data_IF_705165205588
#
_entry.id   IF_705165205588
#
_cell.length_a   1.000
_cell.length_b   1.000
_cell.length_c   1.000
_cell.angle_alpha   90.00
_cell.angle_beta   90.00
_cell.angle_gamma   90.00
#
_symmetry.space_group_name_H-M   'P 1'
#
loop_
_entity.id
_entity.type
_entity.pdbx_description
1 polymer ?
#
# COMPACT_ATOMS: atom_id res chain seq x y z
N UNK A 1 -3.56 -43.54 28.60
CA UNK A 1 -2.64 -42.54 27.65
C UNK A 1 -2.72 -43.07 26.28
N UNK A 2 -3.73 -42.03 25.61
CA UNK A 2 -3.90 -42.53 24.26
C UNK A 2 -3.36 -40.92 23.70
N UNK A 3 -2.66 -40.52 23.27
CA UNK A 3 -2.06 -39.42 22.25
C UNK A 3 -3.12 -39.20 21.18
N UNK A 4 -4.00 -38.17 21.13
CA UNK A 4 -4.86 -38.19 19.77
C UNK A 4 -3.71 -37.34 18.81
N UNK A 5 -3.16 -37.78 17.81
CA UNK A 5 -3.07 -37.73 16.68
C UNK A 5 -3.51 -36.46 15.93
N UNK A 6 -4.11 -35.32 16.18
CA UNK A 6 -4.54 -34.68 15.14
C UNK A 6 -4.10 -33.82 13.34
N UNK A 7 -4.62 -35.70 12.98
CA UNK A 7 -4.53 -35.39 11.36
C UNK A 7 -4.87 -34.47 10.76
N UNK A 8 -3.63 -34.16 9.71
CA UNK A 8 -3.21 -33.02 9.07
C UNK A 8 -4.40 -32.54 8.41
N UNK A 9 -5.04 -31.26 7.84
CA UNK A 9 -5.47 -30.44 6.82
C UNK A 9 -6.96 -31.55 6.54
N UNK A 10 -8.32 -30.73 6.24
CA UNK A 10 -8.97 -30.80 4.91
C UNK A 10 -9.41 -28.99 5.02
N UNK A 11 -8.93 -28.71 4.02
CA UNK A 11 -8.85 -27.77 3.32
C UNK A 11 -8.52 -27.94 1.62
N UNK A 12 -9.65 -28.14 1.29
CA UNK A 12 -9.05 -28.59 -0.46
C UNK A 12 -8.15 -27.00 -1.02
N UNK A 13 -7.16 -27.06 -1.37
CA UNK A 13 -6.82 -26.32 -2.29
C UNK A 13 -7.42 -26.52 -3.31
N UNK A 14 -7.95 -25.54 -4.38
CA UNK A 14 -8.05 -24.94 -5.26
C UNK A 14 -6.99 -24.68 -6.04
N UNK A 15 -5.89 -25.95 -7.02
CA UNK A 15 -5.26 -26.23 -8.14
C UNK A 15 -6.26 -25.66 -9.32
N UNK A 16 -5.31 -23.96 -8.97
CA UNK A 16 -5.19 -23.53 -10.30
C UNK A 16 -4.46 -23.60 -11.29
N UNK A 17 -4.65 -23.83 -12.56
CA UNK A 17 -3.77 -24.07 -13.68
C UNK A 17 -2.78 -22.80 -13.85
N UNK A 18 -1.51 -23.47 -14.37
CA UNK A 18 -0.68 -22.77 -14.41
C UNK A 18 -0.73 -22.14 -15.52
N UNK A 19 -0.52 -20.43 -15.68
CA UNK A 19 -0.89 -20.05 -17.39
C UNK A 19 0.27 -20.15 -17.61
N UNK A 20 0.41 -21.68 -19.06
CA UNK A 20 1.57 -21.41 -19.99
C UNK A 20 2.22 -19.98 -20.54
N UNK A 21 3.15 -19.34 -20.42
CA UNK A 21 3.82 -18.37 -20.74
C UNK A 21 3.79 -18.70 -22.38
N UNK A 22 3.02 -18.07 -23.10
CA UNK A 22 2.99 -17.40 -24.90
C UNK A 22 3.72 -16.35 -24.92
N UNK A 23 4.85 -16.58 -25.56
CA UNK A 23 5.32 -15.49 -26.17
C UNK A 23 5.01 -15.29 -27.89
N UNK A 24 4.81 -14.03 -27.86
CA UNK A 24 3.94 -14.00 -29.43
C UNK A 24 4.34 -12.08 -29.37
N UNK A 25 5.16 -11.65 -29.75
CA UNK A 25 6.01 -10.98 -31.09
C UNK A 25 4.66 -9.73 -31.43
N UNK A 26 5.25 -8.47 -30.95
CA UNK A 26 4.83 -7.23 -31.29
C UNK A 26 4.51 -7.11 -32.65
N UNK A 27 2.88 -6.75 -32.24
CA UNK A 27 2.67 -5.07 -32.90
C UNK A 27 2.79 -3.72 -32.18
N UNK A 28 3.20 -3.07 -32.42
CA UNK A 28 3.04 -1.37 -32.36
C UNK A 28 2.27 -1.08 -32.81
N UNK A 29 0.93 -1.19 -32.12
CA UNK A 29 -0.09 -0.23 -31.90
C UNK A 29 0.13 0.53 -31.06
N UNK A 30 1.18 1.68 -31.20
CA UNK A 30 0.52 3.01 -30.17
C UNK A 30 -0.72 3.58 -30.38
N UNK A 31 -1.55 2.83 -29.44
CA UNK A 31 -2.81 3.98 -29.10
C UNK A 31 -2.54 5.11 -28.61
N UNK A 32 -2.27 5.84 -28.47
CA UNK A 32 -2.16 7.39 -28.23
C UNK A 32 -3.47 7.44 -26.90
N UNK A 33 -3.33 6.59 -26.45
CA UNK A 33 -3.95 7.06 -25.17
C UNK A 33 -4.06 7.93 -24.44
N UNK A 34 -4.47 9.35 -24.37
CA UNK A 34 -4.22 10.56 -24.10
C UNK A 34 -4.05 10.35 -22.50
N UNK A 35 -2.54 10.55 -21.80
CA UNK A 35 -2.17 10.54 -20.84
C UNK A 35 -2.59 12.15 -20.02
N UNK A 36 -3.53 10.85 -18.65
CA UNK A 36 -4.09 12.33 -17.72
C UNK A 36 -2.56 12.84 -17.53
N UNK A 37 -2.78 14.56 -17.22
CA UNK A 37 -1.69 14.93 -16.80
C UNK A 37 -1.13 14.81 -15.88
N UNK A 38 -2.12 14.29 -14.66
CA UNK A 38 -1.69 13.85 -13.37
C UNK A 38 -0.62 12.61 -13.20
N UNK A 39 -0.59 11.93 -14.31
CA UNK A 39 0.16 10.68 -14.51
C UNK A 39 1.42 11.12 -14.57
N UNK A 40 1.73 12.29 -14.75
CA UNK A 40 3.40 12.92 -14.78
C UNK A 40 3.83 12.92 -13.07
N UNK A 41 5.35 12.38 -13.64
CA UNK A 41 5.71 13.10 -12.11
C UNK A 41 6.03 14.34 -12.14
N UNK A 42 6.71 15.42 -11.26
CA UNK A 42 7.02 16.67 -11.00
C UNK A 42 8.03 17.11 -11.98
N UNK A 43 9.12 15.90 -12.77
CA UNK A 43 9.92 16.68 -13.69
C UNK A 43 9.43 16.00 -15.29
N UNK A 44 8.02 15.61 -15.34
CA UNK A 44 7.74 14.96 -15.96
C UNK A 44 6.90 16.26 -16.75
N UNK A 45 6.02 17.06 -15.20
CA UNK A 45 5.35 18.31 -15.62
C UNK A 45 6.53 19.50 -16.18
N UNK A 46 7.71 19.16 -15.93
CA UNK A 46 8.68 20.43 -16.25
C UNK A 46 8.99 20.84 -17.61
N UNK A 47 9.20 19.09 -18.11
CA UNK A 47 9.41 18.85 -19.57
C UNK A 47 8.10 19.11 -20.02
N UNK A 48 6.68 18.85 -19.73
CA UNK A 48 5.58 19.31 -20.91
C UNK A 48 5.54 20.63 -20.89
N UNK A 49 5.68 21.54 -19.76
CA UNK A 49 5.47 22.99 -19.88
C UNK A 49 6.45 23.36 -20.53
N UNK A 50 8.03 23.08 -20.59
CA UNK A 50 9.00 23.65 -21.86
C UNK A 50 8.47 23.37 -23.07
N UNK A 51 8.12 21.94 -23.73
CA UNK A 51 7.01 21.56 -24.52
C UNK A 51 6.30 22.59 -25.01
N UNK A 52 5.47 22.96 -24.48
CA UNK A 52 4.27 24.28 -24.37
C UNK A 52 5.35 25.82 -24.52
N UNK A 53 6.48 25.53 -24.87
CA UNK A 53 7.28 27.21 -24.71
C UNK A 53 7.08 27.77 -23.06
N UNK A 54 6.95 27.32 -22.29
CA UNK A 54 6.25 27.85 -21.38
C UNK A 54 7.37 28.10 -20.39
N UNK A 55 8.03 28.98 -19.24
CA UNK A 55 9.18 29.38 -18.40
C UNK A 55 8.93 28.42 -16.97
N UNK A 56 9.70 27.91 -16.44
CA UNK A 56 10.09 26.47 -15.76
C UNK A 56 9.34 26.69 -14.54
N UNK A 57 8.59 28.30 -13.89
CA UNK A 57 7.57 28.09 -13.23
C UNK A 57 6.22 27.80 -13.01
N UNK A 58 6.04 27.80 -14.69
CA UNK A 58 4.46 27.20 -14.61
C UNK A 58 4.35 25.80 -14.18
N UNK A 59 5.26 24.99 -14.72
CA UNK A 59 5.04 23.90 -13.73
C UNK A 59 4.91 23.59 -12.65
N UNK A 60 5.32 24.37 -11.60
CA UNK A 60 5.14 24.58 -10.41
C UNK A 60 3.64 25.07 -9.87
N UNK A 61 2.97 26.02 -10.48
CA UNK A 61 1.88 26.48 -11.05
C UNK A 61 0.78 25.10 -11.04
N UNK A 62 0.93 24.75 -12.04
CA UNK A 62 0.49 23.42 -12.36
C UNK A 62 -0.06 22.32 -11.42
N UNK A 63 1.63 22.23 -10.91
CA UNK A 63 1.72 20.73 -9.64
C UNK A 63 0.78 21.86 -8.56
N UNK A 64 0.96 23.04 -8.44
CA UNK A 64 -0.18 23.81 -7.06
C UNK A 64 -1.45 23.49 -7.24
N UNK A 65 -2.18 24.16 -8.55
CA UNK A 65 -3.39 23.30 -9.13
C UNK A 65 -3.63 22.26 -8.77
N UNK A 66 -3.10 21.12 -9.40
CA UNK A 66 -3.43 19.68 -9.46
C UNK A 66 -3.21 18.88 -8.30
N UNK A 67 -2.47 19.39 -6.94
CA UNK A 67 -1.72 18.82 -5.96
C UNK A 67 -2.90 19.59 -4.74
N UNK A 68 -2.73 20.71 -4.39
CA UNK A 68 -3.08 21.37 -3.48
C UNK A 68 -4.51 21.83 -3.62
N UNK A 69 -4.96 22.64 -4.74
CA UNK A 69 -5.88 23.09 -5.17
C UNK A 69 -7.02 22.03 -5.40
N UNK A 70 -6.75 21.27 -5.74
CA UNK A 70 -7.32 19.91 -6.13
C UNK A 70 -8.46 20.07 -7.23
N UNK A 71 -8.13 20.79 -8.42
CA UNK A 71 -9.05 21.23 -9.54
C UNK A 71 -9.21 19.87 -9.97
N UNK A 72 -10.63 19.64 -10.74
CA UNK A 72 -10.70 18.75 -11.89
C UNK A 72 -10.85 19.73 -13.10
N UNK A 73 -10.69 20.68 -13.49
CA UNK A 73 -11.04 21.03 -14.83
C UNK A 73 -9.96 22.35 -15.33
N UNK A 74 -9.31 22.50 -16.10
CA UNK A 74 -8.29 23.45 -16.37
C UNK A 74 -9.04 25.20 -16.20
N UNK A 75 -10.04 25.09 -16.61
CA UNK A 75 -11.00 26.29 -16.85
C UNK A 75 -10.73 27.43 -15.09
N UNK A 76 -10.51 26.35 -14.00
CA UNK A 76 -10.20 26.62 -12.34
C UNK A 76 -9.01 27.32 -12.27
N UNK A 77 -7.98 26.81 -13.22
CA UNK A 77 -6.66 27.40 -13.39
C UNK A 77 -5.76 28.91 -12.96
N UNK A 78 -7.08 29.37 -13.02
CA UNK A 78 -6.86 31.00 -13.48
C UNK A 78 -5.64 32.17 -13.80
N UNK A 79 -4.68 31.38 -12.91
CA UNK A 79 -2.97 32.28 -13.47
C UNK A 79 -2.42 31.55 -14.47
N UNK A 80 -2.77 30.53 -14.88
CA UNK A 80 -2.40 30.06 -15.86
C UNK A 80 -3.33 31.05 -17.29
N UNK A 81 -2.07 30.95 -18.98
CA UNK A 81 -3.09 31.81 -19.91
C UNK A 81 -4.15 30.82 -19.94
N UNK A 82 -5.19 31.84 -20.94
CA UNK A 82 -6.16 30.69 -21.85
C UNK A 82 -5.33 29.41 -22.84
N UNK A 83 -4.73 30.25 -23.61
CA UNK A 83 -4.25 29.37 -24.46
C UNK A 83 -3.26 28.15 -24.34
N UNK A 84 -2.31 28.43 -22.52
CA UNK A 84 -2.04 27.28 -22.29
C UNK A 84 -2.98 26.11 -21.72
N UNK A 85 -4.55 26.85 -21.10
CA UNK A 85 -5.47 25.60 -20.11
C UNK A 85 -5.57 24.97 -21.98
N UNK A 86 -6.04 25.93 -23.09
CA UNK A 86 -6.72 24.95 -24.28
C UNK A 86 -5.93 24.06 -24.79
N UNK A 87 -4.72 24.19 -24.81
CA UNK A 87 -3.71 23.43 -25.58
C UNK A 87 -3.57 21.99 -24.12
N UNK A 88 -3.51 22.35 -23.22
CA UNK A 88 -3.82 21.22 -22.40
C UNK A 88 -4.94 20.50 -22.16
N UNK A 89 -5.92 21.01 -22.30
CA UNK A 89 -6.81 20.55 -22.53
C UNK A 89 -7.32 19.51 -23.53
N UNK A 90 -6.94 20.00 -24.96
CA UNK A 90 -6.91 19.09 -26.09
C UNK A 90 -5.79 17.98 -25.86
N UNK A 91 -4.18 18.31 -25.28
CA UNK A 91 -3.03 17.05 -25.14
C UNK A 91 -3.64 16.46 -24.11
N UNK A 92 -3.98 16.82 -22.85
CA UNK A 92 -3.95 16.07 -21.31
C UNK A 92 -5.03 16.01 -21.10
N UNK A 93 -5.82 15.27 -20.63
CA UNK A 93 -7.31 15.38 -20.44
C UNK A 93 -6.92 15.24 -18.83
N UNK A 94 -7.71 15.90 -17.81
CA UNK A 94 -7.69 16.28 -16.27
C UNK A 94 -9.06 15.04 -16.33
N UNK A 95 -8.69 13.82 -15.51
CA UNK A 95 -9.08 13.02 -14.43
C UNK A 95 -9.00 12.67 -13.87
N UNK A 96 -10.00 12.85 -12.94
CA UNK A 96 -10.00 12.52 -11.12
C UNK A 96 -10.85 11.15 -10.84
N UNK A 97 -10.56 10.42 -10.07
CA UNK A 97 -11.26 9.21 -9.53
C UNK A 97 -12.51 10.22 -8.82
N UNK A 98 -13.77 9.19 -9.08
CA UNK A 98 -15.02 9.69 -8.36
C UNK A 98 -15.32 8.81 -7.44
N UNK A 99 -15.88 9.08 -6.22
CA UNK A 99 -16.33 8.58 -4.97
C UNK A 99 -17.66 7.68 -5.72
N UNK A 100 -17.59 6.55 -5.78
CA UNK A 100 -18.68 5.33 -6.44
C UNK A 100 -19.39 4.75 -4.97
N UNK A 101 -18.77 4.65 -3.80
CA UNK A 101 -19.19 4.30 -2.64
C UNK A 101 -18.63 4.79 -1.28
N UNK A 102 -19.17 4.76 -0.56
CA UNK A 102 -18.45 5.38 1.12
C UNK A 102 -19.09 4.49 2.43
N UNK A 103 -18.48 4.07 3.07
CA UNK A 103 -18.62 3.29 4.20
C UNK A 103 -18.03 3.98 5.42
N UNK A 104 -18.83 4.26 6.37
CA UNK A 104 -18.31 4.78 7.36
C UNK A 104 -18.64 3.81 8.91
N UNK A 105 -17.38 3.96 9.16
CA UNK A 105 -17.32 2.89 10.61
C UNK A 105 -17.08 3.33 12.13
N UNK A 106 -17.82 1.90 12.98
CA UNK A 106 -18.54 2.82 14.35
C UNK A 106 -16.54 4.03 14.91
N UNK A 107 -15.72 3.60 14.50
CA UNK A 107 -14.76 4.08 14.85
C UNK A 107 -13.89 5.66 14.19
N UNK A 108 -15.11 5.76 13.74
CA UNK A 108 -14.68 7.36 12.34
C UNK A 108 -14.21 6.46 11.17
N UNK A 109 -13.17 5.50 10.92
CA UNK A 109 -12.59 5.19 9.64
C UNK A 109 -13.61 4.89 8.45
N UNK A 110 -13.26 5.75 7.28
CA UNK A 110 -14.22 6.08 6.15
C UNK A 110 -13.65 4.98 5.40
N UNK A 111 -14.14 3.79 4.52
CA UNK A 111 -13.64 3.54 3.34
C UNK A 111 -14.51 4.09 2.05
N UNK A 112 -13.79 4.00 0.87
CA UNK A 112 -14.09 5.21 -0.38
C UNK A 112 -13.83 4.00 -1.11
N UNK A 113 -14.91 3.57 -2.30
CA UNK A 113 -14.54 2.69 -3.45
C UNK A 113 -14.69 4.00 -4.63
N UNK A 114 -13.45 4.19 -4.99
CA UNK A 114 -12.69 5.23 -6.16
C UNK A 114 -13.22 4.22 -7.46
N UNK A 115 -14.21 4.61 -8.68
CA UNK A 115 -13.99 4.68 -10.09
C UNK A 115 -13.33 5.61 -11.04
N UNK A 116 -12.00 4.75 -11.63
CA UNK A 116 -10.99 5.57 -12.36
C UNK A 116 -11.75 5.63 -13.74
N UNK A 117 -10.54 6.34 -14.04
CA UNK A 117 -11.75 6.92 -15.95
C UNK A 117 -11.66 5.52 -16.92
N UNK A 118 -10.85 4.62 -16.59
CA UNK A 118 -11.32 3.62 -17.38
C UNK A 118 -12.12 2.50 -16.58
N UNK A 119 -13.18 3.04 -15.54
CA UNK A 119 -14.54 2.21 -14.77
C UNK A 119 -13.85 0.90 -14.63
N UNK A 120 -12.49 1.25 -14.28
CA UNK A 120 -11.75 0.10 -12.92
C UNK A 120 -11.83 0.97 -11.29
N UNK A 121 -11.97 0.29 -10.69
CA UNK A 121 -11.89 0.56 -8.52
C UNK A 121 -10.94 0.24 -8.18
N UNK A 122 -10.65 0.67 -7.49
CA UNK A 122 -10.30 0.71 -6.32
C UNK A 122 -10.68 1.34 -4.81
N UNK A 123 -9.81 0.56 -3.98
CA UNK A 123 -10.11 1.34 -2.57
C UNK A 123 -9.02 1.96 -1.65
N UNK A 124 -9.94 2.52 -0.56
CA UNK A 124 -8.91 3.26 -0.04
C UNK A 124 -9.33 4.26 1.26
N UNK A 125 -9.02 3.55 2.55
CA UNK A 125 -9.14 3.87 3.90
C UNK A 125 -8.89 5.27 4.45
N UNK A 126 -9.26 5.74 5.20
CA UNK A 126 -9.07 7.29 5.69
C UNK A 126 -9.63 6.95 7.54
N UNK A 127 -8.46 6.95 8.11
CA UNK A 127 -8.41 6.12 9.68
C UNK A 127 -7.98 7.90 10.56
N UNK A 128 -9.03 8.30 10.85
CA UNK A 128 -8.58 9.36 11.93
C UNK A 128 -8.62 8.46 13.36
N UNK A 129 -7.21 9.05 13.85
CA UNK A 129 -6.69 9.06 15.40
C UNK A 129 -7.20 9.94 15.90
N UNK A 130 -8.02 10.26 16.95
CA UNK A 130 -7.85 11.08 18.34
C UNK A 130 -7.00 10.70 19.32
N UNK A 131 -6.08 11.59 19.69
CA UNK A 131 -5.80 11.37 21.16
C UNK A 131 -6.76 10.82 22.04
N UNK A 132 -7.29 10.15 23.14
CA UNK A 132 -8.75 9.97 24.23
C UNK A 132 -7.56 10.84 25.60
N UNK A 133 -6.43 11.28 25.12
CA UNK A 133 -5.33 12.00 26.40
C UNK A 133 -6.00 13.41 26.18
N UNK A 134 -6.44 14.30 27.24
CA UNK A 134 -7.40 15.70 27.03
C UNK A 134 -6.06 16.86 26.59
N UNK A 135 -4.96 16.48 26.55
CA UNK A 135 -4.14 17.13 26.49
C UNK A 135 -2.82 17.36 25.37
N UNK A 136 -3.63 16.23 23.97
CA UNK A 136 -2.52 15.95 22.88
C UNK A 136 -3.95 16.35 21.78
N UNK A 137 -3.77 17.37 21.48
CA UNK A 137 -4.15 18.47 20.68
C UNK A 137 -4.12 17.25 19.38
N UNK A 138 -3.36 16.93 18.75
CA UNK A 138 -3.18 16.11 17.56
C UNK A 138 -3.64 15.36 16.84
N UNK A 139 -5.02 15.52 16.52
CA UNK A 139 -5.85 14.91 15.37
C UNK A 139 -4.75 14.33 14.22
N UNK A 140 -4.32 13.23 13.77
CA UNK A 140 -3.73 12.32 12.81
C UNK A 140 -4.57 12.12 12.35
N UNK A 141 -4.75 12.09 11.05
CA UNK A 141 -5.12 11.33 9.91
C UNK A 141 -4.33 10.74 8.68
N UNK A 142 -4.77 9.74 9.08
CA UNK A 142 -4.02 8.50 8.12
C UNK A 142 -4.63 7.75 7.21
N UNK A 143 -3.77 7.75 5.77
CA UNK A 143 -4.74 7.25 4.77
C UNK A 143 -3.92 5.87 4.13
N UNK A 144 -4.39 4.91 4.29
CA UNK A 144 -4.53 3.88 3.59
C UNK A 144 -4.56 3.93 1.72
N UNK A 145 -3.77 3.52 0.99
CA UNK A 145 -4.29 3.77 -0.48
C UNK A 145 -3.26 2.69 -1.37
N UNK A 146 -4.36 2.76 -2.46
CA UNK A 146 -4.17 1.56 -2.92
C UNK A 146 -2.99 2.13 -4.47
N UNK A 147 -2.41 1.53 -4.49
CA UNK A 147 -0.91 1.24 -5.80
C UNK A 147 -1.47 0.46 -7.06
N UNK A 148 -2.53 -0.66 -6.93
CA UNK A 148 -2.89 -1.58 -8.02
C UNK A 148 -4.61 -1.72 -8.56
N UNK A 149 -4.73 -1.80 -9.78
CA UNK A 149 -6.20 -2.78 -9.47
C UNK A 149 -5.49 -3.79 -9.11
N UNK A 150 -6.59 -3.95 -8.24
CA UNK A 150 -6.56 -6.10 -7.61
C UNK A 150 -4.65 -5.79 -7.13
N UNK A 151 -4.35 -6.94 -7.29
CA UNK A 151 -2.78 -7.47 -6.62
C UNK A 151 -2.37 -8.76 -7.47
N UNK A 152 -1.57 -8.66 -7.84
CA UNK A 152 -0.57 -9.95 -8.53
C UNK A 152 -0.46 -11.32 -7.38
N UNK A 153 -0.16 -10.63 -6.14
CA UNK A 153 0.70 -11.66 -5.32
C UNK A 153 -0.33 -12.39 -4.63
N UNK A 154 -1.25 -12.75 -4.56
CA UNK A 154 -2.30 -13.73 -4.64
C UNK A 154 -2.14 -14.51 -3.36
N UNK A 155 -1.98 -13.61 -2.11
CA UNK A 155 -1.95 -13.88 -0.84
C UNK A 155 -3.46 -14.56 -0.32
N UNK A 156 -2.90 -15.94 0.10
CA UNK A 156 -4.16 -16.00 0.77
C UNK A 156 -4.48 -16.31 1.96
N UNK A 157 -4.09 -15.06 2.50
CA UNK A 157 -5.36 -14.14 3.76
C UNK A 157 -5.83 -12.60 3.14
N UNK A 158 -5.28 -12.26 2.05
CA UNK A 158 -5.90 -11.08 1.17
C UNK A 158 -7.40 -11.22 0.33
N UNK A 159 -8.30 -10.83 0.84
CA UNK A 159 -9.14 -10.18 -0.76
C UNK A 159 -9.13 -10.01 -2.00
N UNK A 160 -8.16 -8.82 -1.74
CA UNK A 160 -7.49 -8.09 -2.94
C UNK A 160 -6.67 -9.41 -4.37
N UNK A 161 -5.83 -10.54 -2.82
CA UNK A 161 -5.00 -11.45 -4.04
C UNK A 161 -5.74 -12.03 -4.91
N UNK A 162 -7.20 -12.39 -4.36
CA UNK A 162 -8.08 -13.44 -4.85
C UNK A 162 -8.82 -12.97 -6.20
N UNK A 163 -8.82 -11.55 -6.31
CA UNK A 163 -9.40 -10.39 -7.39
C UNK A 163 -8.13 -11.07 -8.50
N UNK A 164 -7.12 -10.76 -8.19
CA UNK A 164 -6.16 -11.45 -9.33
C UNK A 164 -5.43 -9.45 -9.49
N UNK A 165 -5.01 -9.23 -10.71
CA UNK A 165 -4.65 -8.33 -10.85
C UNK A 165 -4.96 -7.50 -12.27
N UNK A 166 -5.16 -6.41 -12.53
CA UNK A 166 -5.74 -5.71 -13.38
C UNK A 166 -4.06 -4.61 -14.50
N UNK A 167 -4.20 -3.44 -13.55
CA UNK A 167 -2.96 -3.15 -14.13
C UNK A 167 -2.62 -2.26 -12.87
N UNK A 168 -1.46 -1.35 -13.45
CA UNK A 168 -0.76 -0.32 -12.54
C UNK A 168 -1.67 0.80 -12.10
N UNK A 169 -1.78 1.41 -11.28
CA UNK A 169 -2.32 3.17 -10.66
C UNK A 169 -1.10 3.90 -11.32
N UNK A 170 -1.97 4.93 -11.56
CA UNK A 170 -0.80 6.49 -12.38
C UNK A 170 -0.72 6.92 -11.08
N UNK A 171 0.45 8.08 -11.53
CA UNK A 171 0.63 8.99 -10.00
C UNK A 171 -0.45 9.67 -9.50
N UNK A 172 -1.41 10.35 -10.46
CA UNK A 172 -2.31 11.06 -10.04
C UNK A 172 -3.54 10.21 -9.64
N UNK A 173 -3.62 9.01 -9.53
CA UNK A 173 -4.94 7.91 -8.90
C UNK A 173 -4.09 7.78 -7.85
N UNK A 174 -3.00 7.85 -7.60
CA UNK A 174 -2.60 7.17 -6.36
C UNK A 174 -2.51 8.39 -5.10
N UNK A 175 -2.08 10.22 -6.28
CA UNK A 175 -2.60 11.14 -5.43
C UNK A 175 -3.75 11.06 -4.82
N UNK A 176 -4.62 11.21 -5.52
CA UNK A 176 -5.85 11.87 -5.70
C UNK A 176 -6.77 11.16 -4.48
N UNK A 177 -6.38 9.74 -4.16
CA UNK A 177 -7.36 8.62 -3.11
C UNK A 177 -7.00 9.87 -1.79
N UNK A 178 -5.46 10.40 -1.57
CA UNK A 178 -5.52 11.10 -0.54
C UNK A 178 -6.22 12.46 -0.53
N UNK A 179 -6.11 13.17 -1.17
CA UNK A 179 -7.02 14.32 -1.84
C UNK A 179 -8.13 14.13 -1.57
N UNK A 180 -8.98 13.38 -2.07
CA UNK A 180 -10.39 13.00 -1.88
C UNK A 180 -10.45 12.56 -0.61
N UNK A 181 -10.02 11.93 -0.18
CA UNK A 181 -10.08 11.20 1.61
C UNK A 181 -9.59 12.49 2.47
N UNK A 182 -9.10 13.46 2.01
CA UNK A 182 -8.40 14.74 3.04
C UNK A 182 -9.94 15.55 2.83
N UNK A 183 -10.37 15.51 1.65
CA UNK A 183 -11.67 15.99 1.53
C UNK A 183 -12.65 16.12 2.35
N UNK A 184 -13.14 15.05 1.91
CA UNK A 184 -14.23 14.33 2.56
C UNK A 184 -13.89 14.33 3.64
N UNK A 185 -13.07 14.08 4.56
CA UNK A 185 -12.55 14.14 6.20
C UNK A 185 -12.61 15.60 5.92
N UNK A 186 -12.50 16.56 6.08
CA UNK A 186 -12.77 18.13 5.97
C UNK A 186 -11.34 18.45 7.05
N UNK A 187 -10.18 17.31 7.15
CA UNK A 187 -8.97 17.10 7.73
C UNK A 187 -7.84 16.98 7.05
N UNK A 188 -6.57 17.73 7.30
CA UNK A 188 -5.41 17.09 6.64
C UNK A 188 -5.07 16.18 7.11
N UNK A 189 -4.25 15.32 5.85
CA UNK A 189 -3.28 13.80 5.82
C UNK A 189 -2.44 14.24 6.41
N UNK A 190 -2.02 13.49 7.52
CA UNK A 190 -0.72 13.61 8.68
C UNK A 190 0.37 12.39 8.20
N UNK A 191 -0.65 10.76 8.04
CA UNK A 191 0.08 9.98 7.43
C UNK A 191 -0.03 9.52 6.35
N UNK A 192 0.60 8.44 5.44
CA UNK A 192 -0.26 7.83 4.11
C UNK A 192 0.16 6.37 4.47
N UNK A 193 -0.01 5.62 4.25
CA UNK A 193 0.86 3.91 3.75
C UNK A 193 -0.11 3.50 2.46
N UNK A 194 0.92 2.86 1.89
CA UNK A 194 0.99 2.01 0.74
C UNK A 194 0.68 0.73 1.17
N UNK A 195 -0.59 0.56 1.99
CA UNK A 195 -0.63 -1.14 2.13
C UNK A 195 -2.32 -0.94 1.87
N UNK A 196 -3.08 -0.61 0.72
CA UNK A 196 -3.96 -0.87 0.46
C UNK A 196 -4.13 -1.94 -1.01
N UNK A 197 -4.72 -1.86 -1.82
CA UNK A 197 -4.67 -2.96 -2.96
C UNK A 197 -3.20 -3.06 -3.97
N UNK A 198 -2.58 -3.68 -3.83
CA UNK A 198 -1.20 -3.85 -4.88
C UNK A 198 0.22 -3.94 -4.13
N UNK A 199 1.14 -4.51 -5.27
CA UNK A 199 2.01 -4.80 -4.08
C UNK A 199 2.86 -3.31 -5.17
N UNK A 200 3.57 -2.07 -3.86
CA UNK A 200 4.00 -1.11 -4.31
C UNK A 200 5.12 -1.20 -5.18
N UNK A 201 6.33 -2.12 -4.90
CA UNK A 201 7.36 -2.42 -5.98
C UNK A 201 7.49 -2.91 -6.95
N UNK A 202 5.96 -3.52 -7.46
CA UNK A 202 5.65 -3.90 -9.13
C UNK A 202 5.28 -2.68 -9.88
N UNK A 203 4.87 -1.88 -8.95
CA UNK A 203 4.59 -0.43 -9.72
C UNK A 203 5.41 0.94 -9.27
N UNK A 204 6.46 0.74 -8.77
CA UNK A 204 7.54 1.14 -7.87
C UNK A 204 7.70 2.60 -8.71
N UNK A 205 7.84 2.97 -10.19
CA UNK A 205 8.25 3.96 -10.39
C UNK A 205 7.28 5.15 -10.38
N UNK A 206 5.72 4.99 -10.65
CA UNK A 206 4.69 5.40 -10.12
C UNK A 206 4.31 5.60 -8.81
N UNK A 207 4.78 4.92 -7.94
CA UNK A 207 4.78 4.65 -6.64
C UNK A 207 5.55 5.74 -5.69
N UNK A 208 7.20 5.73 -6.50
CA UNK A 208 7.84 6.51 -5.94
C UNK A 208 7.89 8.10 -6.31
N UNK A 209 7.22 8.34 -7.53
CA UNK A 209 7.02 9.73 -7.39
C UNK A 209 5.63 10.03 -7.13
N UNK A 210 4.70 9.22 -6.80
CA UNK A 210 3.10 9.54 -5.67
C UNK A 210 3.94 9.82 -4.60
N UNK A 211 4.88 8.95 -3.61
CA UNK A 211 5.56 9.56 -2.51
C UNK A 211 5.99 11.32 -2.48
N UNK A 212 6.88 11.10 -3.79
CA UNK A 212 7.68 12.73 -3.72
C UNK A 212 6.60 13.81 -4.33
N UNK A 213 5.45 13.63 -4.50
CA UNK A 213 4.28 14.98 -4.58
C UNK A 213 3.75 14.68 -3.29
N UNK A 214 3.32 13.80 -2.22
CA UNK A 214 3.11 13.90 -1.06
C UNK A 214 4.15 14.50 -0.22
N UNK A 215 5.50 14.17 -0.17
CA UNK A 215 6.13 14.62 0.52
C UNK A 215 6.60 16.00 0.13
N UNK A 216 6.59 16.31 -0.99
CA UNK A 216 6.96 17.85 -1.32
C UNK A 216 7.04 19.19 -0.83
N UNK A 217 8.03 20.01 -0.09
CA UNK A 217 8.05 20.59 0.72
C UNK A 217 6.49 22.06 -0.05
N UNK A 218 6.67 22.18 -1.01
CA UNK A 218 5.51 23.02 -1.99
C UNK A 218 4.19 22.70 -2.30
N UNK A 219 3.81 21.38 -1.63
CA UNK A 219 2.65 20.63 -2.49
C UNK A 219 2.03 19.98 -0.79
N UNK A 220 1.87 18.55 -0.79
CA UNK A 220 1.18 18.09 0.51
C UNK A 220 1.93 17.88 1.61
N UNK A 221 2.87 18.16 2.07
CA UNK A 221 4.42 18.58 2.76
C UNK A 221 4.03 17.49 4.11
N UNK A 222 3.90 16.14 3.45
CA UNK A 222 3.11 14.89 4.28
C UNK A 222 5.31 14.56 4.55
N UNK A 223 5.65 14.60 6.19
CA UNK A 223 6.54 14.34 5.94
C UNK A 223 7.59 13.01 5.93
N UNK A 224 8.25 12.64 5.52
CA UNK A 224 9.15 11.25 4.79
C UNK A 224 8.88 10.36 5.41
N UNK A 225 9.10 10.30 6.71
CA UNK A 225 9.11 9.25 7.58
C UNK A 225 7.34 8.90 8.12
N UNK A 226 6.61 9.91 7.95
CA UNK A 226 4.93 9.59 8.04
C UNK A 226 4.23 9.06 6.52
N UNK A 227 5.36 8.83 5.99
CA UNK A 227 5.16 7.74 4.81
C UNK A 227 5.57 6.29 4.53
N UNK A 228 4.59 5.57 4.49
CA UNK A 228 4.98 3.97 5.26
C UNK A 228 4.90 3.52 3.82
N UNK A 229 5.56 2.46 2.88
CA UNK A 229 6.00 1.83 1.72
C UNK A 229 5.50 0.21 2.42
N UNK A 230 4.60 -0.94 1.96
CA UNK A 230 4.92 -1.75 2.64
C UNK A 230 5.07 -3.15 1.43
N UNK A 231 5.68 -3.86 1.47
CA UNK A 231 6.14 -4.72 -0.07
C UNK A 231 5.42 -6.26 0.51
N UNK A 232 5.51 -6.86 -0.04
CA UNK A 232 5.63 -8.25 0.05
C UNK A 232 7.40 -9.02 -0.23
N UNK A 233 8.04 -8.17 0.51
CA UNK A 233 9.73 -8.68 0.31
C UNK A 233 10.24 -8.37 -1.80
N UNK A 234 9.81 -7.79 -2.26
CA UNK A 234 10.02 -7.72 -3.61
C UNK A 234 11.99 -7.26 -3.70
N UNK A 235 12.04 -8.00 -3.43
CA UNK A 235 13.94 -7.68 -2.95
C UNK A 235 14.47 -6.79 -4.01
N UNK A 236 14.20 -7.05 -5.33
CA UNK A 236 15.09 -5.42 -6.50
C UNK A 236 14.24 -4.36 -5.58
N UNK A 237 13.03 -4.48 -5.87
CA UNK A 237 12.17 -3.12 -5.16
C UNK A 237 13.11 -2.50 -3.48
N UNK A 238 13.31 -3.33 -2.78
CA UNK A 238 14.01 -3.14 -1.34
C UNK A 238 15.27 -2.41 -2.12
N UNK A 239 16.37 -3.28 -2.86
CA UNK A 239 17.63 -2.43 -3.21
C UNK A 239 17.17 -1.30 -3.92
N UNK A 240 16.91 -0.97 -4.53
CA UNK A 240 16.09 0.47 -5.54
C UNK A 240 15.91 0.97 -4.41
N UNK A 241 14.74 1.04 -3.42
CA UNK A 241 14.20 1.85 -2.37
C UNK A 241 15.32 1.99 -1.58
N UNK A 242 16.57 1.31 -1.26
CA UNK A 242 17.55 1.50 -0.14
C UNK A 242 18.32 2.97 -0.60
N UNK A 243 18.27 3.02 -2.19
CA UNK A 243 19.44 3.91 -2.70
C UNK A 243 18.63 5.59 -2.88
N UNK A 244 17.31 5.40 -2.50
CA UNK A 244 16.59 6.58 -2.39
C UNK A 244 16.54 7.67 -1.85
N UNK A 245 17.45 8.38 -2.10
CA UNK A 245 17.62 9.99 -0.84
C UNK A 245 16.32 10.24 0.33
N UNK A 246 15.20 9.61 0.45
CA UNK A 246 14.00 10.30 1.01
C UNK A 246 14.34 9.22 2.18
N UNK A 247 13.90 9.48 3.62
CA UNK A 247 13.49 8.84 4.55
C UNK A 247 12.13 8.38 5.21
N UNK A 248 11.48 7.77 3.37
CA UNK A 248 10.18 7.01 3.75
C UNK A 248 10.75 5.33 4.66
N UNK A 249 9.84 5.59 5.03
CA UNK A 249 9.61 4.17 6.38
C UNK A 249 9.11 2.97 5.02
N UNK A 250 10.14 1.90 5.23
CA UNK A 250 9.85 0.94 4.57
C UNK A 250 9.43 -0.03 6.02
N UNK A 251 8.10 -1.29 4.96
CA UNK A 251 7.54 -1.73 5.88
C UNK A 251 7.56 -3.41 5.06
N UNK A 252 7.49 -4.50 5.94
CA UNK A 252 7.63 -5.77 4.98
C UNK A 252 6.65 -6.72 5.56
N UNK A 253 6.25 -7.18 4.57
CA UNK A 253 4.78 -8.43 4.83
C UNK A 253 5.56 -9.68 5.25
N UNK A 254 6.15 -9.76 6.00
CA UNK A 254 6.87 -11.39 6.54
C UNK A 254 5.73 -12.10 6.40
N UNK A 255 4.70 -11.95 7.42
CA UNK A 255 3.78 -13.33 8.14
C UNK A 255 3.93 -14.66 8.25
N UNK A 256 5.38 -15.35 7.88
CA UNK A 256 6.03 -16.07 8.44
C UNK A 256 7.49 -15.95 7.93
N UNK A 257 7.99 -17.18 9.21
CA UNK A 257 9.58 -16.87 9.33
C UNK A 257 9.99 -18.11 8.67
N UNK A 258 8.84 -19.02 8.97
CA UNK A 258 9.53 -20.51 8.32
C UNK A 258 8.81 -20.35 6.55
N UNK A 259 9.78 -20.95 5.77
CA UNK A 259 9.94 -21.30 4.36
C UNK A 259 8.33 -21.74 4.06
N UNK A 260 8.13 -23.00 4.09
CA UNK A 260 7.06 -23.42 3.85
C UNK A 260 5.98 -23.00 4.33
N UNK A 261 5.94 -22.22 5.32
CA UNK A 261 4.65 -22.05 6.12
C UNK A 261 4.54 -20.52 5.03
N UNK A 262 5.42 -19.71 5.09
CA UNK A 262 5.67 -18.73 3.76
C UNK A 262 4.97 -18.90 2.70
N UNK A 263 5.73 -20.17 1.82
CA UNK A 263 5.40 -19.97 0.02
C UNK A 263 3.60 -20.68 0.46
N UNK A 264 2.82 -21.30 1.44
CA UNK A 264 1.77 -21.36 1.16
C UNK A 264 1.41 -20.00 1.54
N UNK A 265 1.37 -19.55 2.44
CA UNK A 265 0.22 -17.86 2.58
C UNK A 265 1.01 -16.51 1.66
N UNK A 266 1.64 -17.22 1.01
CA UNK A 266 2.57 -16.31 0.20
C UNK A 266 3.03 -17.04 -1.35
N UNK A 267 2.36 -17.14 -2.21
CA UNK A 267 2.98 -18.22 -3.28
C UNK A 267 3.81 -17.50 -4.13
N UNK A 268 3.02 -16.37 -4.24
CA UNK A 268 3.94 -15.71 -5.10
C UNK A 268 5.63 -15.49 -5.31
N UNK A 269 5.55 -15.82 -4.10
CA UNK A 269 6.91 -14.98 -2.88
C UNK A 269 8.03 -16.67 -2.81
N UNK A 270 7.68 -17.38 -3.61
CA UNK A 270 8.70 -18.48 -3.81
C UNK A 270 9.89 -18.13 -4.18
N UNK A 271 9.96 -17.44 -5.32
CA UNK A 271 11.02 -17.03 -5.85
C UNK A 271 12.09 -15.92 -4.93
N UNK A 272 11.28 -15.44 -4.17
CA UNK A 272 12.04 -14.68 -3.53
C UNK A 272 12.56 -15.20 -1.31
N UNK A 273 13.00 -16.40 -1.45
CA UNK A 273 13.30 -17.01 0.02
C UNK A 273 13.73 -16.21 0.64
N UNK A 274 13.21 -16.97 1.98
CA UNK A 274 13.97 -16.07 3.26
C UNK A 274 14.59 -15.59 3.23
N UNK A 275 16.08 -16.00 3.46
CA UNK A 275 17.25 -16.13 3.27
C UNK A 275 17.94 -15.18 2.67
N UNK A 276 17.39 -14.94 1.28
CA UNK A 276 17.85 -13.91 0.64
C UNK A 276 17.03 -12.46 1.13
N UNK A 277 15.91 -12.65 1.29
CA UNK A 277 15.06 -11.66 2.01
C UNK A 277 15.88 -10.91 3.18
N UNK A 278 16.07 -11.86 4.22
CA UNK A 278 17.07 -11.51 5.23
C UNK A 278 18.55 -10.73 5.09
N UNK A 279 18.88 -10.88 3.81
CA UNK A 279 20.04 -10.06 3.35
C UNK A 279 20.02 -8.61 2.81
N UNK A 280 18.98 -9.32 2.23
CA UNK A 280 18.35 -7.99 1.68
C UNK A 280 18.13 -6.45 2.76
N UNK A 281 17.68 -7.43 3.68
CA UNK A 281 17.04 -5.74 4.49
C UNK A 281 18.24 -5.85 5.42
N UNK A 282 19.35 -6.49 5.65
CA UNK A 282 20.80 -6.43 6.41
C UNK A 282 20.95 -5.31 5.64
N UNK A 283 21.29 -5.81 4.21
CA UNK A 283 22.24 -4.46 3.45
C UNK A 283 21.11 -3.07 2.85
N UNK A 284 20.02 -3.31 3.05
CA UNK A 284 19.19 -2.19 3.79
C UNK A 284 19.50 -1.29 4.56
N UNK A 285 19.61 -1.97 5.25
CA UNK A 285 19.65 -1.31 7.53
C UNK A 285 21.45 -0.75 7.16
N UNK A 286 22.28 -1.43 6.55
CA UNK A 286 23.96 -1.05 6.64
C UNK A 286 24.18 0.28 5.61
N UNK A 287 22.92 0.56 4.46
CA UNK A 287 22.96 1.57 3.73
C UNK A 287 22.07 2.47 4.61
N UNK A 288 21.23 2.32 5.07
CA UNK A 288 20.39 3.67 4.83
C UNK A 288 20.38 4.06 7.08
N UNK A 289 20.55 2.92 7.52
CA UNK A 289 20.64 3.10 8.72
C UNK A 289 19.03 3.37 9.34
N UNK A 290 18.21 2.94 9.09
CA UNK A 290 16.68 3.01 9.25
C UNK A 290 15.96 1.71 9.35
N UNK A 291 15.38 1.76 10.54
CA UNK A 291 14.58 0.86 11.03
C UNK A 291 13.68 0.27 10.15
N UNK A 292 13.51 -0.99 9.94
CA UNK A 292 12.26 -1.82 9.17
C UNK A 292 11.38 -2.31 9.96
N UNK A 293 9.79 -1.99 9.48
CA UNK A 293 8.88 -2.64 10.31
C UNK A 293 8.54 -4.26 9.14
N UNK A 294 8.26 -4.85 10.16
CA UNK A 294 7.81 -6.44 9.87
C UNK A 294 6.89 -6.51 10.11
N UNK A 295 5.61 -6.54 9.16
CA UNK A 295 4.20 -6.97 9.44
C UNK A 295 4.06 -8.39 9.70
N UNK A 296 3.51 -8.69 10.68
CA UNK A 296 3.38 -10.53 10.70
C UNK A 296 1.64 -10.32 11.63
N UNK A 297 0.99 -11.60 10.07
CA UNK A 297 -0.07 -11.36 10.87
C UNK A 297 -0.33 -13.18 11.30
N UNK A 298 -1.03 -13.05 12.70
CA UNK A 298 -1.10 -13.96 13.75
C UNK A 298 -2.58 -15.32 13.02
N UNK A 299 -2.49 -16.42 12.29
CA UNK A 299 -3.17 -17.03 11.93
C UNK A 299 -3.39 -18.44 12.73
N UNK A 300 -4.07 -18.78 13.30
CA UNK A 300 -4.49 -19.95 14.27
C UNK A 300 -4.07 -21.00 13.39
N UNK A 301 -3.10 -21.90 14.40
CA UNK A 301 -2.54 -23.23 13.76
C UNK A 301 -2.18 -23.38 12.64
N UNK A 302 -1.97 -22.36 12.22
CA UNK A 302 -0.50 -22.12 10.54
C UNK A 302 0.95 -21.26 10.62
N UNK A 303 0.82 -20.21 11.63
CA UNK A 303 1.76 -19.40 11.32
C UNK A 303 2.14 -18.90 13.42
N UNK A 304 1.79 -19.63 13.94
CA UNK A 304 1.62 -18.79 15.50
C UNK A 304 2.14 -20.15 16.98
N UNK A 305 2.50 -21.10 16.11
CA UNK A 305 3.48 -22.00 16.58
C UNK A 305 4.54 -21.28 17.95
N UNK A 306 5.01 -22.21 18.19
CA UNK A 306 6.83 -22.31 18.97
C UNK A 306 8.00 -22.19 18.26
N UNK A 307 7.58 -23.04 17.27
CA UNK A 307 8.26 -23.20 15.89
C UNK A 307 8.93 -21.77 15.02
N UNK A 308 6.71 -21.69 15.03
CA UNK A 308 6.91 -20.05 14.30
C UNK A 308 7.62 -18.62 14.86
N UNK A 309 7.29 -18.90 16.18
CA UNK A 309 8.27 -17.78 17.15
C UNK A 309 9.21 -17.93 16.92
N UNK A 310 9.85 -19.12 17.57
CA UNK A 310 11.52 -19.16 17.31
C UNK A 310 12.21 -18.53 16.07
N UNK A 311 11.56 -19.07 14.73
CA UNK A 311 12.01 -18.86 13.67
C UNK A 311 11.85 -17.29 13.46
N UNK A 312 10.81 -17.17 13.82
CA UNK A 312 10.89 -15.46 13.73
C UNK A 312 12.00 -14.67 14.83
N UNK A 313 11.81 -14.78 16.10
CA UNK A 313 13.11 -14.26 16.61
C UNK A 313 14.54 -14.50 16.15
N UNK A 314 14.53 -15.67 15.47
CA UNK A 314 15.97 -15.66 14.65
C UNK A 314 16.28 -15.26 13.27
N UNK A 315 14.73 -15.13 12.76
CA UNK A 315 14.96 -13.97 11.27
C UNK A 315 15.35 -12.59 12.07
N UNK A 316 15.03 -12.09 12.84
CA UNK A 316 15.53 -10.64 13.39
C UNK A 316 16.27 -10.52 14.12
N UNK A 317 17.16 -11.44 14.69
CA UNK A 317 18.56 -11.58 14.91
C UNK A 317 19.66 -10.56 14.29
N UNK A 318 20.14 -9.78 15.17
CA UNK A 318 20.64 -8.99 14.51
C UNK A 318 20.19 -7.80 13.18
N UNK A 319 18.81 -7.54 13.24
CA UNK A 319 18.23 -6.85 12.52
C UNK A 319 17.55 -5.55 13.58
N UNK A 320 17.99 -4.04 12.72
CA UNK A 320 17.11 -3.25 13.24
C UNK A 320 15.77 -3.16 12.97
N UNK A 321 14.81 -4.02 13.39
CA UNK A 321 13.40 -3.99 13.12
C UNK A 321 12.50 -3.68 14.24
N UNK A 322 11.60 -3.40 13.82
CA UNK A 322 9.99 -3.85 14.91
C UNK A 322 8.73 -4.31 13.79
N UNK A 323 8.49 -5.58 15.01
CA UNK A 323 7.38 -6.26 14.96
C UNK A 323 6.09 -5.33 15.05
N UNK A 324 5.06 -5.31 13.74
CA UNK A 324 3.63 -5.17 13.58
C UNK A 324 3.21 -6.56 14.36
N UNK A 325 3.06 -6.87 15.02
CA UNK A 325 1.73 -8.14 15.38
C UNK A 325 -0.10 -7.69 14.90
N UNK A 326 -0.55 -8.09 13.75
CA UNK A 326 -1.91 -8.07 13.07
C UNK A 326 -2.44 -9.01 13.61
N UNK A 327 -3.89 -8.57 14.16
CA UNK A 327 -4.96 -9.49 14.33
C UNK A 327 -5.83 -9.98 13.55
N UNK A 328 -5.57 -11.41 12.42
CA UNK A 328 -6.23 -11.52 11.16
C UNK A 328 -7.62 -10.80 11.34
N UNK A 329 -7.79 -10.35 10.12
CA UNK A 329 -8.81 -10.47 9.78
C UNK A 329 -10.24 -11.25 9.03
N UNK A 330 -11.50 -11.57 9.70
CA UNK A 330 -12.40 -12.03 8.47
C UNK A 330 -12.40 -12.01 7.00
N UNK A 331 -11.99 -12.82 6.30
CA UNK A 331 -12.27 -12.65 4.82
C UNK A 331 -13.41 -13.58 4.69
N UNK A 332 -14.27 -12.98 3.66
CA UNK A 332 -15.13 -14.06 3.39
C UNK A 332 -15.25 -15.29 2.63
N UNK A 333 -13.90 -14.97 1.57
CA UNK A 333 -13.60 -16.08 0.85
C UNK A 333 -12.11 -16.75 1.49
N UNK A 334 -12.04 -16.82 2.50
CA UNK A 334 -11.20 -17.19 3.65
C UNK A 334 -11.88 -18.38 4.94
N UNK A 335 -10.92 -19.62 4.52
CA UNK A 335 -11.28 -20.55 5.86
C UNK A 335 -10.46 -20.13 7.08
N UNK A 336 -9.21 -19.18 6.84
CA UNK A 336 -8.60 -18.75 8.09
C UNK A 336 -9.37 -18.43 9.46
N UNK A 337 -8.78 -18.25 10.36
CA UNK A 337 -8.92 -18.08 11.96
C UNK A 337 -7.80 -17.25 12.55
N UNK A 338 -8.28 -15.72 13.34
CA UNK A 338 -7.30 -15.11 14.13
C UNK A 338 -7.06 -16.48 15.04
N UNK A 339 -5.60 -16.24 15.27
CA UNK A 339 -4.96 -17.13 16.89
C UNK A 339 -6.11 -16.05 17.59
N UNK A 340 -6.09 -16.88 18.90
CA UNK A 340 -6.41 -16.69 20.34
C UNK A 340 -5.61 -15.62 20.95
N UNK A 341 -6.43 -14.93 21.27
CA UNK A 341 -5.83 -13.09 22.36
C UNK A 341 -4.80 -14.09 22.95
N UNK A 342 -4.35 -14.47 23.85
CA UNK A 342 -3.68 -15.66 24.47
C UNK A 342 -2.30 -15.89 23.79
N UNK A 343 -2.30 -16.46 22.71
CA UNK A 343 -1.12 -16.38 21.55
C UNK A 343 -0.92 -15.30 21.40
N UNK A 344 -1.50 -14.13 20.72
CA UNK A 344 -1.16 -13.31 20.51
C UNK A 344 -0.68 -12.50 21.57
N UNK A 345 -0.66 -12.15 22.80
CA UNK A 345 -0.06 -11.56 24.22
C UNK A 345 0.73 -12.07 24.24
N UNK A 346 1.47 -13.49 24.62
CA UNK A 346 2.21 -14.75 24.56
C UNK A 346 3.23 -14.10 23.88
N UNK A 347 2.87 -14.27 22.03
CA UNK A 347 3.86 -13.42 21.48
C UNK A 347 4.66 -12.41 21.32
N UNK A 348 3.84 -11.54 22.01
CA UNK A 348 4.80 -10.52 22.06
C UNK A 348 5.35 -10.42 23.27
N UNK A 349 4.71 -10.60 24.64
CA UNK A 349 5.74 -11.03 25.45
C UNK A 349 7.28 -11.45 25.66
N UNK A 350 7.15 -12.23 24.43
CA UNK A 350 8.30 -12.98 23.97
C UNK A 350 9.22 -12.41 23.48
N UNK A 351 8.26 -11.81 22.60
CA UNK A 351 9.32 -10.89 21.39
C UNK A 351 10.00 -9.65 22.10
N UNK A 352 9.26 -9.05 23.14
CA UNK A 352 9.84 -8.12 24.20
C UNK A 352 11.48 -8.86 25.31
N UNK A 353 10.91 -9.84 25.38
CA UNK A 353 11.55 -10.52 26.59
C UNK A 353 13.07 -10.55 26.01
N UNK A 354 13.03 -11.27 23.99
CA UNK A 354 14.10 -10.99 23.00
C UNK A 354 14.83 -9.48 22.84
N UNK A 355 13.99 -8.41 23.33
CA UNK A 355 14.57 -7.35 23.06
C UNK A 355 14.24 -6.99 21.75
N UNK A 356 13.38 -7.55 21.18
CA UNK A 356 12.28 -7.25 19.89
C UNK A 356 11.57 -5.98 20.01
N UNK A 357 11.40 -4.78 19.60
CA UNK A 357 10.57 -3.91 19.68
C UNK A 357 9.31 -4.65 19.33
N UNK A 358 7.93 -4.57 19.66
CA UNK A 358 6.83 -5.15 18.71
C UNK A 358 5.61 -4.13 19.29
N UNK A 359 4.16 -4.05 18.41
CA UNK A 359 3.63 -3.74 18.58
C UNK A 359 2.37 -4.42 18.51
N UNK A 360 1.54 -4.43 18.98
CA UNK A 360 -0.28 -5.27 18.87
C UNK A 360 -1.05 -3.97 18.00
N UNK A 361 -1.29 -4.42 16.80
CA UNK A 361 -2.01 -3.60 16.20
C UNK A 361 -3.70 -3.46 16.30
N UNK A 362 -4.30 -2.76 16.46
CA UNK A 362 -5.80 -2.66 16.36
C UNK A 362 -6.18 -2.58 15.13
N UNK A 363 -6.92 -3.43 14.93
CA UNK A 363 -8.00 -3.50 13.04
C UNK A 363 -8.74 -2.21 13.30
N UNK A 364 -8.69 -1.53 12.57
CA UNK A 364 -9.92 -0.25 12.24
C UNK A 364 -10.74 -0.23 11.10
N UNK A 365 -11.83 0.11 11.04
CA UNK A 365 -12.96 -0.73 9.75
C UNK A 365 -13.41 -1.84 9.52
N UNK A 366 -12.89 -2.78 10.67
CA UNK A 366 -13.44 -3.91 10.26
C UNK A 366 -14.40 -4.24 9.76
N UNK A 367 -15.30 -3.49 10.56
CA UNK A 367 -17.22 -4.00 10.41
C UNK A 367 -17.23 -3.47 9.20
N UNK A 368 -16.67 -2.48 8.40
CA UNK A 368 -16.67 -1.84 6.97
C UNK A 368 -16.18 -2.85 6.25
N UNK A 369 -15.53 -4.08 6.39
CA UNK A 369 -14.15 -4.54 5.20
C UNK A 369 -13.52 -3.30 5.21
N UNK A 370 -13.09 -2.49 5.83
CA UNK A 370 -11.90 -1.57 5.55
C UNK A 370 -10.16 -2.12 6.14
N UNK A 371 -10.33 -3.15 6.95
CA UNK A 371 -8.78 -3.10 7.55
C UNK A 371 -8.01 -4.48 6.82
N UNK A 372 -6.84 -4.23 7.13
CA UNK A 372 -5.72 -4.94 6.53
C UNK A 372 -6.28 -6.31 5.82
N UNK A 373 -5.84 -6.70 4.30
CA UNK A 373 -6.56 -8.01 3.90
C UNK A 373 -8.04 -7.70 3.23
N UNK A 374 -8.94 -6.81 3.44
CA UNK A 374 -10.74 -7.26 3.40
C UNK A 374 -11.02 -6.44 2.24
N UNK A 375 -10.09 -5.51 1.48
CA UNK A 375 -10.29 -4.46 0.52
C UNK A 375 -10.38 -5.97 -1.32
N UNK A 376 -11.76 -5.50 -1.35
CA UNK A 376 -12.17 -6.18 -2.82
C UNK A 376 -12.76 -5.38 -3.86
N UNK A 377 -12.99 -4.21 -3.65
CA UNK A 377 -14.25 -3.23 -4.68
C UNK A 377 -15.30 -3.67 -4.25
N UNK A 378 -15.77 -3.75 -2.89
CA UNK A 378 -17.46 -4.32 -2.98
C UNK A 378 -18.14 -3.01 -3.23
N UNK A 379 -19.27 -2.89 -3.71
CA UNK A 379 -20.11 -1.15 -3.74
C UNK A 379 -21.22 -2.09 -2.88
N UNK A 380 -21.42 -1.56 -1.98
CA UNK A 380 -22.62 -1.64 -0.98
C UNK A 380 -24.09 -1.97 -1.93
N UNK A 381 -24.93 -2.86 -1.85
CA UNK A 381 -26.41 -2.40 -2.59
C UNK A 381 -27.29 -1.72 -1.93
#
# INVERSE_FOLDING_TARGET
MHVAQRSAFPCLILRFPALCAGTRSSSRIMQTMTRSIKACSLGQLEQLTAEFGQPKFRAAQLAQWLYVHHVNSYEQMTNLSLSLRSKLTEAYPLSVPSIVDKQVSHDGTRKYVLECEDGKRVETVAMPSGSQAPDDVRERLTVCFSTQVGCAMQCAFCATGHEGFSRNLSVGEMVDQILIAQEDMGQRVSNVVAMGQGEPFLNYDNTLAALRILNHAKLLKIGARRITVSTCGIIPGIDRFANEPEQFTLAVSLHAARQSVRDVLMPQMTNQPLSRLRKALQQYLEKTDRRITLEYLLIDGINDSEEDLAALIDFCSGLLVHINLLPMNAVASSCLQPSPPSTVFRWREELERKHIETTLRKSRGADIAGACGQLKNAVTR
#
